data_IF_875680339120
#
_entry.id   IF_875680339120
#
_cell.length_a   1.000
_cell.length_b   1.000
_cell.length_c   1.000
_cell.angle_alpha   90.00
_cell.angle_beta   90.00
_cell.angle_gamma   90.00
#
_symmetry.space_group_name_H-M   'P 1'
#
loop_
_entity.id
_entity.type
_entity.pdbx_description
1 polymer ?
#
# COMPACT_ATOMS: atom_id res chain seq x y z
N UNK A 1 -28.52 137.62 -100.17
CA UNK A 1 -27.96 137.28 -99.03
C UNK A 1 -28.67 135.98 -98.96
N UNK A 2 -27.81 134.89 -98.90
CA UNK A 2 -28.24 133.21 -98.86
C UNK A 2 -28.06 132.76 -97.17
N UNK A 3 -28.83 133.09 -96.61
CA UNK A 3 -28.60 132.65 -95.58
C UNK A 3 -28.58 130.71 -94.86
N UNK A 4 -28.26 129.69 -95.18
CA UNK A 4 -28.47 128.48 -95.35
C UNK A 4 -28.72 128.19 -93.56
N UNK A 5 -30.04 127.69 -93.53
CA UNK A 5 -30.54 126.99 -92.17
C UNK A 5 -29.82 125.93 -91.75
N UNK A 6 -28.59 125.41 -92.44
CA UNK A 6 -27.55 124.05 -91.89
C UNK A 6 -26.41 124.67 -91.40
N UNK A 7 -26.08 125.90 -91.85
CA UNK A 7 -24.54 126.77 -91.31
C UNK A 7 -25.06 126.59 -89.77
N UNK A 8 -24.78 125.81 -88.99
CA UNK A 8 -24.66 126.10 -87.59
C UNK A 8 -23.00 126.53 -87.16
N UNK A 9 -22.98 128.12 -86.92
CA UNK A 9 -21.75 128.76 -86.42
C UNK A 9 -21.41 128.16 -85.10
N UNK A 10 -22.38 127.47 -84.33
CA UNK A 10 -21.95 126.64 -82.96
C UNK A 10 -21.35 125.68 -83.22
N UNK A 11 -21.28 124.90 -84.33
CA UNK A 11 -21.09 123.60 -84.52
C UNK A 11 -19.65 123.12 -83.90
N UNK A 12 -18.68 123.91 -83.70
CA UNK A 12 -16.95 124.01 -83.05
C UNK A 12 -17.14 124.26 -81.47
N UNK A 13 -17.92 124.88 -81.08
CA UNK A 13 -18.07 125.11 -79.69
C UNK A 13 -19.14 123.83 -79.24
N UNK A 14 -20.16 123.03 -79.66
CA UNK A 14 -20.85 122.13 -79.81
C UNK A 14 -20.11 120.79 -79.72
N UNK A 15 -19.02 120.33 -80.74
CA UNK A 15 -18.04 119.70 -80.80
C UNK A 15 -17.15 119.26 -79.59
N UNK A 16 -16.95 120.89 -78.81
CA UNK A 16 -15.93 120.42 -77.23
C UNK A 16 -16.56 120.77 -76.49
N UNK A 17 -17.82 120.84 -76.41
CA UNK A 17 -18.77 120.81 -75.31
C UNK A 17 -18.80 119.11 -75.25
N UNK A 18 -19.44 118.39 -76.86
CA UNK A 18 -19.67 116.86 -76.57
C UNK A 18 -18.11 116.31 -76.64
N UNK A 19 -17.04 116.47 -76.92
CA UNK A 19 -15.66 115.73 -76.53
C UNK A 19 -15.53 116.14 -75.12
N UNK A 20 -15.84 117.08 -74.68
CA UNK A 20 -15.66 117.22 -73.23
C UNK A 20 -16.40 116.06 -72.05
N UNK A 21 -18.10 115.98 -72.85
CA UNK A 21 -18.58 115.34 -71.95
C UNK A 21 -18.36 113.65 -72.37
N UNK A 22 -17.97 113.01 -73.23
CA UNK A 22 -17.31 111.97 -73.56
C UNK A 22 -16.30 111.67 -73.34
N UNK A 23 -14.80 113.01 -73.02
CA UNK A 23 -13.74 112.18 -71.67
C UNK A 23 -14.43 111.99 -70.71
N UNK A 24 -15.40 112.99 -70.18
CA UNK A 24 -16.03 113.21 -68.47
C UNK A 24 -16.55 111.61 -68.46
N UNK A 25 -17.40 111.17 -69.68
CA UNK A 25 -17.69 110.02 -69.18
C UNK A 25 -16.63 108.70 -69.22
N UNK A 26 -15.81 108.81 -70.16
CA UNK A 26 -15.52 107.88 -70.43
C UNK A 26 -14.10 107.87 -68.88
N UNK A 27 -13.49 109.00 -68.29
CA UNK A 27 -13.00 109.11 -67.11
C UNK A 27 -13.80 108.26 -65.93
N UNK A 28 -14.85 109.18 -65.91
CA UNK A 28 -16.02 107.91 -64.98
C UNK A 28 -16.10 106.58 -65.08
N UNK A 29 -16.14 106.25 -66.37
CA UNK A 29 -16.08 104.33 -66.31
C UNK A 29 -14.89 104.21 -66.29
N UNK A 30 -14.01 104.17 -66.55
CA UNK A 30 -12.67 103.74 -66.13
C UNK A 30 -12.42 104.04 -65.03
N UNK A 31 -13.01 105.03 -63.96
CA UNK A 31 -12.70 104.63 -62.20
C UNK A 31 -13.89 103.97 -61.75
N UNK A 32 -15.03 103.72 -62.17
CA UNK A 32 -16.15 102.86 -61.74
C UNK A 32 -15.99 101.45 -62.71
N UNK A 33 -14.61 101.14 -63.49
CA UNK A 33 -14.03 99.90 -63.84
C UNK A 33 -12.64 99.49 -62.91
N UNK A 34 -12.29 100.72 -62.40
CA UNK A 34 -10.96 100.56 -61.52
C UNK A 34 -11.85 99.92 -60.06
N UNK A 35 -13.12 100.69 -59.55
CA UNK A 35 -13.31 100.52 -58.30
C UNK A 35 -13.78 99.13 -58.64
N UNK A 36 -14.84 98.51 -59.28
CA UNK A 36 -14.92 97.22 -59.17
C UNK A 36 -14.20 96.27 -59.39
N UNK A 37 -13.13 96.52 -60.30
CA UNK A 37 -11.63 95.51 -59.77
C UNK A 37 -11.03 95.69 -58.59
N UNK A 38 -10.94 96.22 -58.21
CA UNK A 38 -10.46 96.59 -56.33
C UNK A 38 -11.60 95.68 -55.90
N UNK A 39 -12.68 96.06 -55.40
CA UNK A 39 -13.72 95.45 -54.93
C UNK A 39 -13.70 93.80 -55.45
N UNK A 40 -13.53 93.21 -56.58
CA UNK A 40 -13.91 92.03 -56.94
C UNK A 40 -12.01 91.84 -56.22
N UNK A 41 -11.24 92.04 -56.20
CA UNK A 41 -9.37 91.73 -55.43
C UNK A 41 -9.63 91.78 -53.94
N UNK A 42 -10.38 92.62 -53.49
CA UNK A 42 -11.03 92.40 -51.94
C UNK A 42 -11.53 91.19 -51.60
N UNK A 43 -13.02 91.09 -52.59
CA UNK A 43 -13.80 90.19 -52.25
C UNK A 43 -13.09 88.73 -52.45
N UNK A 44 -12.23 88.48 -53.68
CA UNK A 44 -11.29 87.27 -53.90
C UNK A 44 -10.19 87.42 -52.65
N UNK A 45 -9.36 88.18 -52.60
CA UNK A 45 -8.57 88.31 -51.47
C UNK A 45 -9.43 87.68 -50.21
N UNK A 46 -10.75 88.23 -49.72
CA UNK A 46 -11.73 87.58 -47.96
C UNK A 46 -12.13 86.17 -48.58
N UNK A 47 -12.38 86.27 -49.40
CA UNK A 47 -12.45 84.20 -49.95
C UNK A 47 -11.22 83.24 -49.96
N UNK A 48 -10.25 83.63 -50.43
CA UNK A 48 -8.71 83.18 -49.96
C UNK A 48 -8.75 83.22 -48.68
N UNK A 49 -8.81 83.87 -47.99
CA UNK A 49 -8.63 84.13 -45.96
C UNK A 49 -9.79 83.16 -45.76
N UNK A 50 -11.08 83.11 -46.07
CA UNK A 50 -12.19 82.59 -45.57
C UNK A 50 -11.57 80.50 -45.74
N UNK A 51 -11.04 80.77 -47.18
CA UNK A 51 -10.69 79.10 -47.07
C UNK A 51 -9.50 78.68 -46.85
N UNK A 52 -8.78 79.41 -46.82
CA UNK A 52 -7.15 79.42 -45.78
C UNK A 52 -7.66 78.73 -44.67
N UNK A 53 -8.71 79.63 -43.76
CA UNK A 53 -8.87 79.54 -42.01
C UNK A 53 -10.15 78.35 -42.41
N UNK A 54 -10.73 77.58 -43.16
CA UNK A 54 -11.31 76.55 -42.59
C UNK A 54 -10.47 75.06 -42.93
N UNK A 55 -9.49 75.79 -44.22
CA UNK A 55 -8.99 74.29 -44.32
C UNK A 55 -7.54 73.88 -43.21
N UNK A 56 -7.61 75.45 -42.18
CA UNK A 56 -6.57 75.33 -41.21
C UNK A 56 -7.31 74.24 -39.42
N UNK A 57 -8.94 74.81 -39.87
CA UNK A 57 -9.82 74.15 -39.11
C UNK A 57 -9.67 72.71 -39.35
N UNK A 58 -9.97 72.39 -39.93
CA UNK A 58 -10.38 71.17 -40.87
C UNK A 58 -8.97 70.35 -40.76
N UNK A 59 -7.86 70.73 -41.02
CA UNK A 59 -6.48 69.86 -40.05
C UNK A 59 -5.96 70.17 -39.13
N UNK A 60 -7.07 71.37 -38.09
CA UNK A 60 -6.62 70.63 -36.46
C UNK A 60 -8.01 69.78 -35.99
N UNK A 61 -8.97 69.73 -37.20
CA UNK A 61 -10.06 68.71 -36.57
C UNK A 61 -9.61 67.24 -36.63
N UNK A 62 -9.02 66.56 -37.69
CA UNK A 62 -8.44 65.87 -38.37
C UNK A 62 -6.91 65.58 -37.23
N UNK A 63 -6.56 66.30 -36.93
CA UNK A 63 -5.19 65.74 -36.16
C UNK A 63 -6.25 65.17 -34.54
N UNK A 64 -6.92 66.24 -33.99
CA UNK A 64 -7.38 65.74 -32.83
C UNK A 64 -8.41 64.27 -32.99
N UNK A 65 -9.27 63.92 -33.98
CA UNK A 65 -9.95 62.67 -34.01
C UNK A 65 -8.68 61.61 -34.38
N UNK A 66 -7.23 61.86 -34.68
CA UNK A 66 -6.56 60.68 -35.05
C UNK A 66 -5.72 60.58 -33.62
N UNK A 67 -5.80 61.75 -32.82
CA UNK A 67 -5.56 61.44 -31.26
C UNK A 67 -5.95 60.94 -30.62
N UNK A 68 -7.27 61.31 -30.83
CA UNK A 68 -8.67 60.73 -30.11
C UNK A 68 -8.50 59.26 -30.10
N UNK A 69 -8.53 58.90 -31.46
CA UNK A 69 -8.36 57.20 -31.97
C UNK A 69 -7.54 56.54 -31.87
N UNK A 70 -6.39 56.98 -31.46
CA UNK A 70 -4.97 56.99 -30.71
C UNK A 70 -4.82 56.56 -29.30
N UNK A 71 -5.58 57.50 -28.61
CA UNK A 71 -6.02 57.06 -27.39
C UNK A 71 -6.51 56.34 -26.71
N UNK A 72 -8.40 56.48 -27.88
CA UNK A 72 -8.67 54.97 -27.68
C UNK A 72 -8.73 53.71 -28.07
N UNK A 73 -7.91 53.16 -28.75
CA UNK A 73 -6.47 52.46 -29.48
C UNK A 73 -6.20 51.77 -28.34
N UNK A 74 -5.21 52.84 -27.91
CA UNK A 74 -4.01 52.52 -26.58
C UNK A 74 -5.07 52.20 -25.42
N UNK A 75 -6.19 52.69 -24.95
CA UNK A 75 -6.66 52.62 -23.79
C UNK A 75 -7.55 51.35 -23.93
N UNK A 76 -8.05 51.05 -24.93
CA UNK A 76 -8.51 49.31 -25.13
C UNK A 76 -7.53 48.22 -25.00
N UNK A 77 -6.39 48.51 -25.81
CA UNK A 77 -5.25 47.88 -25.88
C UNK A 77 -4.92 47.27 -24.45
N UNK A 78 -4.38 48.55 -23.57
CA UNK A 78 -4.17 48.09 -21.96
C UNK A 78 -5.44 47.68 -21.12
N UNK A 79 -6.36 48.04 -21.21
CA UNK A 79 -7.73 47.11 -20.78
C UNK A 79 -7.71 45.71 -21.16
N UNK A 80 -8.12 45.44 -22.72
CA UNK A 80 -7.35 43.76 -23.22
C UNK A 80 -6.40 43.17 -22.16
N UNK A 81 -5.53 44.20 -22.36
CA UNK A 81 -3.82 43.34 -21.42
C UNK A 81 -4.32 42.86 -20.41
N UNK A 82 -5.08 43.40 -19.55
CA UNK A 82 -5.39 43.93 -18.06
C UNK A 82 -6.30 42.58 -17.91
N UNK A 83 -7.00 42.28 -18.45
CA UNK A 83 -8.27 41.57 -18.53
C UNK A 83 -7.78 40.14 -18.86
N UNK A 84 -6.96 39.80 -19.88
CA UNK A 84 -6.15 38.46 -20.52
C UNK A 84 -5.15 38.73 -18.81
N UNK A 85 -4.38 39.14 -18.25
CA UNK A 85 -3.71 38.82 -17.34
C UNK A 85 -4.55 38.44 -16.15
N UNK A 86 -5.57 39.11 -15.99
CA UNK A 86 -6.97 38.42 -14.69
C UNK A 86 -7.00 36.82 -15.18
N UNK A 87 -7.70 36.54 -16.53
CA UNK A 87 -8.14 35.65 -16.69
C UNK A 87 -6.36 34.59 -16.82
N UNK A 88 -5.39 34.90 -16.90
CA UNK A 88 -4.40 33.84 -16.88
C UNK A 88 -4.07 33.93 -15.46
N UNK A 89 -4.07 34.14 -14.31
CA UNK A 89 -4.32 34.46 -12.62
C UNK A 89 -5.43 33.66 -12.52
N UNK A 90 -6.21 33.65 -12.64
CA UNK A 90 -7.73 32.99 -12.43
C UNK A 90 -7.64 31.68 -12.65
N UNK A 91 -7.23 31.32 -14.20
CA UNK A 91 -6.82 29.74 -14.54
C UNK A 91 -5.64 29.24 -13.77
N UNK A 92 -4.61 30.12 -13.20
CA UNK A 92 -3.15 29.18 -12.44
C UNK A 92 -3.89 28.87 -11.14
N UNK A 93 -4.85 30.30 -10.35
CA UNK A 93 -5.34 29.84 -9.47
C UNK A 93 -6.18 28.60 -9.16
N UNK A 94 -7.18 28.38 -10.20
CA UNK A 94 -8.19 27.28 -10.57
C UNK A 94 -6.91 26.20 -10.35
N UNK A 95 -6.07 26.13 -11.17
CA UNK A 95 -5.44 24.68 -11.75
C UNK A 95 -4.59 24.57 -10.37
N UNK A 96 -4.02 25.56 -9.27
CA UNK A 96 -3.75 25.16 -8.12
C UNK A 96 -4.70 24.58 -7.36
N UNK A 97 -5.60 24.79 -7.15
CA UNK A 97 -6.63 24.78 -5.96
C UNK A 97 -7.14 23.14 -6.99
N UNK A 98 -7.17 22.63 -7.76
CA UNK A 98 -7.52 21.23 -8.90
C UNK A 98 -6.17 20.56 -7.97
N UNK A 99 -4.87 20.77 -8.57
CA UNK A 99 -4.01 19.82 -8.13
C UNK A 99 -3.99 19.68 -6.32
N UNK A 100 -4.31 20.67 -5.63
CA UNK A 100 -4.26 20.39 -4.02
C UNK A 100 -5.25 19.55 -4.29
N UNK A 101 -6.60 19.44 -4.38
CA UNK A 101 -7.94 18.47 -4.46
C UNK A 101 -7.31 17.52 -4.43
N UNK A 102 -7.12 17.30 -5.91
CA UNK A 102 -6.25 16.13 -6.15
C UNK A 102 -5.08 15.34 -5.43
N UNK A 103 -3.89 15.94 -4.96
CA UNK A 103 -3.11 15.88 -3.68
C UNK A 103 -3.98 15.24 -2.40
N UNK A 104 -4.86 16.15 -1.96
CA UNK A 104 -5.52 15.32 -0.72
C UNK A 104 -6.95 14.32 -1.01
N UNK A 105 -6.84 14.04 -1.81
CA UNK A 105 -7.97 13.01 -2.20
C UNK A 105 -6.97 11.68 -2.72
N UNK A 106 -6.11 11.90 -3.23
CA UNK A 106 -4.71 10.50 -3.31
C UNK A 106 -4.26 10.61 -1.74
N UNK A 107 -4.25 11.56 -0.78
CA UNK A 107 -3.52 11.31 0.16
C UNK A 107 -4.80 10.56 1.32
N UNK A 108 -6.23 11.38 0.85
CA UNK A 108 -7.49 10.21 1.68
C UNK A 108 -7.08 8.54 1.48
N UNK A 109 -7.09 8.54 -0.03
CA UNK A 109 -6.99 7.24 -0.69
C UNK A 109 -6.02 6.40 -0.02
N UNK A 110 -4.71 6.82 0.12
CA UNK A 110 -3.66 6.01 0.46
C UNK A 110 -4.20 5.70 2.13
N UNK A 111 -4.48 6.93 3.07
CA UNK A 111 -4.86 6.70 4.34
C UNK A 111 -5.98 5.96 4.75
N UNK A 112 -6.87 5.14 3.45
CA UNK A 112 -7.96 4.97 3.76
C UNK A 112 -8.19 3.92 4.44
N UNK A 113 -9.10 3.15 5.08
CA UNK A 113 -8.95 1.51 5.84
C UNK A 113 -8.72 0.56 4.92
N UNK A 114 -9.29 0.50 3.52
CA UNK A 114 -9.15 -0.24 3.10
C UNK A 114 -7.73 -0.46 2.06
N UNK A 115 -7.34 0.57 1.90
CA UNK A 115 -6.04 0.63 1.57
C UNK A 115 -4.57 -0.24 2.30
N UNK A 116 -4.95 0.57 3.90
CA UNK A 116 -3.88 0.54 4.99
C UNK A 116 -4.11 -1.05 5.57
N UNK A 117 -5.44 -1.59 5.22
CA UNK A 117 -5.97 -2.81 5.75
C UNK A 117 -5.64 -2.87 7.19
N UNK A 118 -5.96 -1.85 7.58
CA UNK A 118 -6.15 -1.83 9.02
C UNK A 118 -7.00 -2.99 9.97
N UNK A 119 -6.21 -3.70 10.94
CA UNK A 119 -7.20 -4.47 11.44
C UNK A 119 -8.01 -4.35 12.76
N UNK A 120 -8.36 -3.40 12.98
CA UNK A 120 -9.45 -2.95 13.85
C UNK A 120 -10.73 -2.52 13.10
N UNK A 121 -10.55 -2.94 11.84
CA UNK A 121 -11.85 -3.00 10.97
C UNK A 121 -12.56 -4.04 11.09
N UNK A 122 -11.57 -5.05 11.77
CA UNK A 122 -12.75 -6.18 11.66
C UNK A 122 -13.41 -6.24 13.11
N UNK A 123 -13.06 -5.51 14.09
CA UNK A 123 -13.65 -5.45 15.59
C UNK A 123 -15.00 -5.42 15.61
N UNK A 124 -15.91 -6.03 16.54
CA UNK A 124 -17.73 -5.78 16.14
C UNK A 124 -17.76 -4.49 17.28
N UNK A 125 -18.51 -3.88 16.59
CA UNK A 125 -18.74 -2.44 16.83
C UNK A 125 -19.38 -2.72 18.59
N UNK A 126 -20.17 -3.42 18.83
CA UNK A 126 -20.60 -3.28 20.25
C UNK A 126 -20.47 -4.56 20.87
N UNK A 127 -19.36 -5.58 20.48
CA UNK A 127 -18.51 -6.82 21.24
C UNK A 127 -17.07 -7.03 20.57
N UNK A 128 -16.64 -6.15 21.69
CA UNK A 128 -15.10 -6.18 21.74
C UNK A 128 -14.26 -7.76 21.23
N UNK A 129 -15.08 -8.77 22.01
CA UNK A 129 -14.19 -10.27 21.73
C UNK A 129 -14.78 -10.97 20.40
N UNK A 130 -16.01 -10.10 19.47
CA UNK A 130 -16.77 -10.73 18.29
C UNK A 130 -15.18 -10.13 16.95
N UNK A 131 -15.34 -10.88 16.20
CA UNK A 131 -14.81 -10.06 14.76
C UNK A 131 -15.67 -10.07 13.95
N UNK A 132 -16.14 -9.33 12.79
CA UNK A 132 -16.43 -9.12 11.60
C UNK A 132 -16.24 -10.50 10.40
N UNK A 133 -16.68 -11.29 10.41
CA UNK A 133 -16.57 -12.22 9.80
C UNK A 133 -15.86 -11.78 8.21
N UNK A 134 -16.59 -10.79 7.79
CA UNK A 134 -16.03 -10.34 6.51
C UNK A 134 -15.43 -9.50 5.77
N UNK A 135 -14.92 -9.28 7.15
CA UNK A 135 -13.68 -8.25 7.38
C UNK A 135 -12.34 -8.54 8.22
N UNK A 136 -12.34 -9.99 8.78
CA UNK A 136 -11.06 -10.35 8.95
C UNK A 136 -10.16 -10.99 8.48
N UNK A 137 -9.12 -10.38 8.68
CA UNK A 137 -8.07 -10.98 7.72
C UNK A 137 -6.71 -11.66 8.65
N UNK A 138 -7.27 -12.89 8.71
CA UNK A 138 -6.27 -13.84 10.01
C UNK A 138 -5.89 -13.11 11.25
N UNK A 139 -5.11 -13.64 11.49
CA UNK A 139 -4.75 -13.73 13.42
C UNK A 139 -4.14 -12.52 13.60
N UNK A 140 -3.73 -11.68 14.51
CA UNK A 140 -3.52 -10.52 14.86
C UNK A 140 -1.97 -11.59 15.08
N UNK A 141 -0.69 -10.53 14.90
CA UNK A 141 1.15 -11.17 15.45
C UNK A 141 1.05 -11.96 16.82
N UNK A 142 0.26 -10.24 17.79
CA UNK A 142 0.25 -11.09 19.74
C UNK A 142 -0.42 -12.55 19.13
N UNK A 143 -1.64 -12.68 18.97
CA UNK A 143 -2.19 -14.05 19.15
C UNK A 143 -1.13 -15.11 18.78
N UNK A 144 -0.70 -14.57 17.16
CA UNK A 144 0.18 -15.75 16.77
C UNK A 144 1.32 -15.86 17.94
N UNK A 145 1.98 -15.02 18.29
CA UNK A 145 3.12 -14.88 19.47
C UNK A 145 2.63 -15.74 20.79
N UNK A 146 1.22 -15.35 21.14
CA UNK A 146 1.02 -16.65 21.97
C UNK A 146 0.78 -17.67 22.12
N UNK A 147 0.09 -17.85 20.58
CA UNK A 147 0.21 -19.62 20.11
C UNK A 147 1.56 -20.07 20.19
N UNK A 148 2.64 -19.62 19.65
CA UNK A 148 4.06 -19.67 18.97
C UNK A 148 4.59 -20.46 21.06
N UNK A 149 4.33 -19.26 21.77
CA UNK A 149 4.56 -19.62 23.10
C UNK A 149 4.18 -20.85 23.89
N UNK A 150 2.72 -20.76 23.66
CA UNK A 150 2.07 -21.83 24.12
C UNK A 150 2.59 -23.24 23.56
N UNK A 151 2.93 -23.48 22.43
CA UNK A 151 3.30 -24.44 21.45
C UNK A 151 4.78 -25.01 22.45
N UNK A 152 5.69 -23.62 22.53
CA UNK A 152 6.60 -23.96 23.46
C UNK A 152 6.70 -24.56 24.66
N UNK A 153 5.56 -23.92 25.80
CA UNK A 153 5.56 -24.59 26.82
C UNK A 153 4.82 -26.15 26.48
N UNK A 154 4.19 -26.36 26.02
CA UNK A 154 3.38 -27.86 25.51
C UNK A 154 4.41 -28.44 25.00
N UNK A 155 6.10 -28.45 24.07
CA UNK A 155 7.10 -29.13 23.83
C UNK A 155 7.95 -29.49 24.99
N UNK A 156 8.36 -28.51 25.81
CA UNK A 156 8.76 -28.81 27.39
C UNK A 156 8.07 -29.58 28.09
N UNK A 157 6.81 -29.49 28.40
CA UNK A 157 6.23 -30.21 29.53
C UNK A 157 6.25 -32.00 28.79
N UNK A 158 6.18 -31.73 27.48
CA UNK A 158 6.18 -33.00 26.97
C UNK A 158 7.54 -34.24 26.97
N UNK A 159 8.26 -32.84 26.77
CA UNK A 159 10.19 -33.76 27.23
C UNK A 159 10.52 -33.64 28.84
N UNK A 160 9.83 -33.18 29.36
CA UNK A 160 9.87 -33.23 30.76
C UNK A 160 9.39 -34.59 31.31
N UNK A 161 8.09 -34.76 30.66
CA UNK A 161 7.42 -36.09 30.85
C UNK A 161 7.88 -37.17 30.38
N UNK A 162 8.16 -37.56 29.20
CA UNK A 162 9.43 -38.34 28.24
C UNK A 162 10.45 -38.93 29.26
N UNK A 163 11.26 -37.75 29.88
CA UNK A 163 12.39 -37.95 30.87
C UNK A 163 11.90 -38.91 32.44
N UNK A 164 10.65 -38.08 32.66
CA UNK A 164 9.76 -38.87 34.25
C UNK A 164 9.51 -40.35 33.49
N UNK A 165 9.17 -40.66 32.51
CA UNK A 165 8.70 -42.52 31.88
C UNK A 165 9.93 -42.99 31.74
N UNK A 166 11.42 -42.51 31.22
CA UNK A 166 12.64 -43.28 30.35
C UNK A 166 13.24 -43.59 32.48
N UNK A 167 13.08 -42.60 33.09
CA UNK A 167 13.48 -42.90 34.44
C UNK A 167 12.46 -43.76 35.63
N UNK A 168 11.93 -44.23 35.23
CA UNK A 168 10.73 -45.18 35.93
C UNK A 168 11.09 -46.15 34.88
N UNK A 169 11.35 -46.26 33.56
CA UNK A 169 11.73 -47.65 32.90
C UNK A 169 12.66 -48.28 33.08
N UNK A 170 13.42 -47.37 33.38
CA UNK A 170 15.07 -47.53 33.82
C UNK A 170 14.95 -48.53 35.03
N UNK A 171 14.20 -47.66 36.02
CA UNK A 171 13.95 -48.23 37.51
C UNK A 171 13.46 -49.78 37.43
N UNK A 172 12.45 -49.88 36.55
CA UNK A 172 11.85 -51.32 36.52
C UNK A 172 12.93 -52.09 35.50
N UNK A 173 13.55 -51.68 34.44
CA UNK A 173 14.80 -53.29 34.40
C UNK A 173 15.47 -52.68 34.83
N UNK A 174 15.85 -52.00 36.15
CA UNK A 174 17.12 -52.61 37.42
C UNK A 174 15.88 -53.51 38.08
N UNK A 175 15.12 -53.33 38.45
CA UNK A 175 14.21 -54.35 39.57
C UNK A 175 13.71 -55.61 39.07
N UNK A 176 13.96 -55.37 37.16
CA UNK A 176 13.74 -57.19 36.91
C UNK A 176 15.27 -57.97 37.02
N UNK A 177 16.13 -57.09 36.64
CA UNK A 177 17.46 -57.74 36.72
C UNK A 177 17.30 -58.07 38.59
N UNK A 178 17.59 -57.28 39.55
CA UNK A 178 17.72 -57.90 40.50
C UNK A 178 16.67 -59.23 40.98
N UNK A 179 15.54 -58.88 40.75
CA UNK A 179 14.88 -60.03 40.87
C UNK A 179 15.07 -61.31 39.85
N UNK A 180 15.59 -60.85 38.77
CA UNK A 180 15.95 -61.91 37.78
C UNK A 180 17.63 -62.84 38.55
N UNK A 181 18.22 -62.04 39.10
CA UNK A 181 19.26 -62.40 40.32
C UNK A 181 19.06 -63.28 41.80
N UNK A 182 18.32 -62.60 42.01
CA UNK A 182 17.60 -63.25 43.16
C UNK A 182 16.42 -64.90 42.97
N UNK A 183 16.03 -64.68 41.73
CA UNK A 183 15.30 -65.88 41.21
C UNK A 183 16.98 -67.60 41.28
N UNK A 184 17.91 -66.89 40.20
CA UNK A 184 18.72 -67.39 40.06
C UNK A 184 19.62 -68.37 41.59
N UNK A 185 19.43 -66.75 42.69
CA UNK A 185 20.19 -67.37 43.82
C UNK A 185 19.20 -68.45 44.46
N UNK A 186 17.92 -68.21 44.68
CA UNK A 186 16.81 -69.60 44.98
C UNK A 186 17.03 -70.77 44.13
N UNK A 187 17.43 -70.87 43.37
CA UNK A 187 17.34 -72.00 41.94
C UNK A 187 18.79 -72.78 42.22
N UNK A 188 19.48 -71.71 42.80
CA UNK A 188 20.85 -72.81 43.05
C UNK A 188 20.83 -73.31 44.71
N UNK A 189 20.13 -72.40 45.59
CA UNK A 189 19.88 -73.17 46.79
C UNK A 189 19.15 -74.18 46.99
N UNK A 190 18.03 -74.19 46.11
CA UNK A 190 17.38 -75.48 45.84
C UNK A 190 18.25 -76.60 45.40
N UNK A 191 18.64 -76.05 44.20
CA UNK A 191 19.88 -77.65 43.71
C UNK A 191 20.48 -77.81 44.85
N UNK A 192 21.01 -77.34 45.69
CA UNK A 192 21.73 -77.68 46.56
C UNK A 192 21.30 -78.75 47.69
N UNK A 193 19.94 -78.43 48.21
CA UNK A 193 18.96 -79.14 49.27
C UNK A 193 18.97 -80.42 48.49
N UNK A 194 18.52 -80.05 47.13
CA UNK A 194 17.85 -81.28 46.78
C UNK A 194 19.62 -82.41 46.21
N UNK A 195 20.16 -81.59 45.73
CA UNK A 195 21.69 -83.07 46.21
C UNK A 195 21.81 -83.11 48.10
N UNK A 196 22.01 -82.41 48.49
CA UNK A 196 21.74 -82.97 49.87
C UNK A 196 20.96 -84.23 50.47
N UNK A 197 19.47 -83.96 50.03
CA UNK A 197 18.65 -84.98 49.90
C UNK A 197 18.71 -86.56 49.52
N UNK A 198 19.15 -86.13 48.39
CA UNK A 198 19.75 -87.10 47.51
C UNK A 198 20.80 -87.99 48.31
N UNK A 199 21.64 -87.35 48.32
CA UNK A 199 23.10 -88.20 49.22
C UNK A 199 22.70 -88.49 50.41
N UNK A 200 21.51 -88.22 51.31
CA UNK A 200 21.18 -88.87 52.71
C UNK A 200 20.06 -90.05 52.15
N UNK A 201 19.27 -89.80 51.14
CA UNK A 201 18.42 -90.61 50.47
C UNK A 201 19.33 -91.81 50.39
N UNK A 202 20.96 -91.82 49.17
CA UNK A 202 21.68 -92.66 48.85
C UNK A 202 21.98 -93.33 50.05
N UNK A 203 22.74 -92.97 50.99
CA UNK A 203 23.29 -93.29 52.56
C UNK A 203 22.36 -94.34 52.96
N UNK A 204 21.11 -93.74 52.78
CA UNK A 204 19.68 -94.77 53.95
C UNK A 204 19.79 -95.78 53.35
N UNK A 205 19.72 -95.43 52.10
CA UNK A 205 19.17 -96.83 50.94
C UNK A 205 20.15 -98.14 51.27
N UNK A 206 21.49 -97.68 51.14
CA UNK A 206 23.29 -98.28 51.07
C UNK A 206 22.82 -98.74 52.28
N UNK A 207 22.96 -98.26 53.65
CA UNK A 207 22.28 -98.51 54.72
C UNK A 207 21.47 -100.03 54.64
N UNK A 208 20.52 -99.51 54.45
CA UNK A 208 19.10 -100.59 54.35
C UNK A 208 19.42 -101.68 53.48
N UNK A 209 20.09 -101.70 52.05
CA UNK A 209 20.65 -102.66 51.05
C UNK A 209 21.53 -103.70 52.34
N UNK A 210 22.59 -103.19 53.02
CA UNK A 210 23.46 -103.89 53.57
C UNK A 210 23.02 -104.94 54.40
N UNK A 211 21.45 -104.02 55.77
CA UNK A 211 21.47 -105.02 56.73
C UNK A 211 20.43 -105.88 55.76
N UNK A 212 19.58 -105.72 55.17
CA UNK A 212 18.69 -106.84 53.81
C UNK A 212 19.53 -108.14 53.45
N UNK A 213 20.66 -107.58 52.82
CA UNK A 213 21.92 -108.78 52.18
C UNK A 213 22.25 -109.40 53.87
N UNK A 214 22.62 -108.44 54.41
CA UNK A 214 22.99 -109.14 56.07
C UNK A 214 21.79 -110.45 56.95
N UNK A 215 20.67 -109.78 56.47
CA UNK A 215 19.33 -110.76 57.01
C UNK A 215 18.76 -111.52 55.96
N UNK A 216 19.63 -111.36 55.21
CA UNK A 216 19.45 -112.95 53.34
C UNK A 216 20.47 -113.69 53.78
N UNK A 217 21.45 -113.71 53.99
CA UNK A 217 22.65 -114.10 54.46
C UNK A 217 22.86 -115.35 56.20
N UNK A 218 21.65 -114.36 56.99
CA UNK A 218 21.56 -115.04 58.40
C UNK A 218 20.04 -116.29 58.26
N UNK A 219 19.27 -115.89 57.02
CA UNK A 219 18.27 -116.69 56.48
C UNK A 219 18.93 -117.93 55.97
N UNK A 220 19.75 -117.75 55.15
CA UNK A 220 20.34 -118.94 54.26
C UNK A 220 21.43 -119.21 55.39
N UNK A 221 22.47 -119.13 56.05
CA UNK A 221 23.13 -119.74 56.69
C UNK A 221 22.76 -120.40 57.99
N UNK A 222 21.68 -120.06 58.70
CA UNK A 222 21.31 -120.70 59.68
C UNK A 222 19.80 -120.94 60.00
N UNK A 223 19.18 -120.45 59.01
CA UNK A 223 17.30 -121.34 59.04
C UNK A 223 17.81 -121.85 58.25
N UNK A 224 18.04 -121.77 56.72
CA UNK A 224 17.75 -122.73 55.18
C UNK A 224 18.80 -123.63 55.29
N UNK A 225 19.88 -123.82 56.00
CA UNK A 225 20.89 -124.57 56.46
C UNK A 225 20.53 -125.98 57.18
N UNK A 226 19.78 -127.08 56.97
CA UNK A 226 19.27 -128.51 57.47
C UNK A 226 20.57 -128.85 58.10
N UNK A 227 21.13 -128.51 59.23
CA UNK A 227 21.77 -129.69 59.83
C UNK A 227 21.30 -130.62 60.12
N UNK A 228 21.57 -131.81 59.81
CA UNK A 228 21.17 -133.06 60.98
C UNK A 228 21.07 -133.19 62.00
N UNK A 229 20.30 -133.57 62.78
CA UNK A 229 20.05 -133.16 64.55
C UNK A 229 21.10 -134.72 65.02
N UNK A 230 21.63 -134.56 66.28
CA UNK A 230 22.49 -135.84 66.19
C UNK A 230 21.62 -137.40 66.55
N UNK A 231 20.37 -136.66 66.75
CA UNK A 231 18.98 -137.98 66.57
C UNK A 231 18.90 -138.55 64.97
N UNK A 232 19.31 -137.79 64.14
CA UNK A 232 19.25 -138.71 62.74
C UNK A 232 20.78 -139.48 62.51
N UNK A 233 21.73 -139.43 62.85
CA UNK A 233 22.61 -140.39 62.90
C UNK A 233 22.24 -141.59 63.75
N UNK A 234 21.77 -141.21 65.09
CA UNK A 234 21.41 -142.47 65.86
C UNK A 234 20.15 -143.14 65.27
N UNK A 235 19.56 -143.01 64.06
CA UNK A 235 18.31 -143.50 63.53
C UNK A 235 19.31 -145.71 62.71
N UNK A 236 20.53 -145.01 62.45
CA UNK A 236 21.12 -145.97 61.38
C UNK A 236 22.06 -146.75 62.05
N UNK A 237 21.78 -148.19 61.57
CA UNK A 237 22.52 -149.05 62.73
C UNK A 237 21.84 -149.35 64.00
N UNK A 238 20.82 -149.25 64.47
CA UNK A 238 19.98 -149.51 65.78
C UNK A 238 19.66 -151.46 65.77
N UNK A 239 19.45 -151.90 63.79
CA UNK A 239 19.05 -153.13 64.06
C UNK A 239 20.08 -153.98 63.35
N UNK A 240 20.54 -154.81 64.62
CA UNK A 240 21.16 -155.83 63.72
C UNK A 240 20.69 -156.89 62.39
N UNK A 241 20.17 -156.67 61.49
CA UNK A 241 19.49 -157.46 60.67
C UNK A 241 20.21 -157.27 59.01
#
# INVERSE_FOLDING_TARGET
>A
MQCFLGEDLDRASFLRMQQQQFRYNLERQQQEQQQVKDEEKHADMLRDQLHQAIDIQAAQMARLEEYCHIAMMSARANANKAQAAKLAEQKRHEHQRQQKAKRSDIQKQITSKPLTENPQVAQHPTAPHRVLPYRQKGMTSQQQADIRRAQEAQRHLKEAQHQVEQALDTQWASQTIYLAQAALELEEQERELCAEFQRGLGSFNEQLAKDQKAQQNYLNAIIYTNQPTAQYYLQFNTSSR
#
